data_IF_058748833165
#
_entry.id   IF_058748833165
#
_cell.length_a   1.000
_cell.length_b   1.000
_cell.length_c   1.000
_cell.angle_alpha   90.00
_cell.angle_beta   90.00
_cell.angle_gamma   90.00
#
_symmetry.space_group_name_H-M   'P 1'
#
loop_
_entity.id
_entity.type
_entity.pdbx_description
1 polymer ?
#
# COMPACT_ATOMS: atom_id res chain seq x y z
N UNK A 1 22.51 25.91 37.91
CA UNK A 1 22.68 25.24 36.73
C UNK A 1 21.32 24.29 36.62
N UNK A 2 20.31 25.10 35.85
CA UNK A 2 19.18 25.14 35.23
C UNK A 2 19.90 23.50 34.65
N UNK A 3 18.87 22.70 35.08
CA UNK A 3 18.51 21.01 34.33
C UNK A 3 17.65 21.51 33.20
N UNK A 4 17.57 22.08 32.48
CA UNK A 4 16.45 21.89 31.47
C UNK A 4 16.10 20.18 30.96
N UNK A 5 15.34 20.20 31.32
CA UNK A 5 14.14 18.95 31.25
C UNK A 5 13.46 19.19 29.89
N UNK A 6 14.42 18.53 28.84
CA UNK A 6 13.76 18.33 27.59
C UNK A 6 12.50 17.34 27.38
N UNK A 7 11.44 17.86 27.30
CA UNK A 7 10.33 17.15 27.09
C UNK A 7 9.89 17.42 25.46
N UNK A 8 10.90 15.99 25.24
CA UNK A 8 10.27 15.45 23.94
C UNK A 8 9.08 15.01 24.62
N UNK A 9 8.39 15.92 23.62
CA UNK A 9 6.89 15.30 23.34
C UNK A 9 6.99 14.45 22.35
N UNK A 10 6.90 13.12 22.60
CA UNK A 10 5.91 12.09 21.90
C UNK A 10 5.11 12.60 20.90
N UNK A 11 5.29 13.28 19.88
CA UNK A 11 4.29 13.29 18.83
C UNK A 11 3.38 12.01 18.41
N UNK A 12 2.35 11.78 19.21
CA UNK A 12 1.30 10.41 18.61
C UNK A 12 0.95 11.01 17.42
N UNK A 13 1.11 10.17 16.51
CA UNK A 13 0.81 10.40 14.74
C UNK A 13 -0.67 10.20 14.65
N UNK A 14 -1.44 10.85 14.87
CA UNK A 14 -2.84 10.52 14.93
C UNK A 14 -3.74 10.84 13.29
N UNK A 15 -4.06 9.63 13.04
CA UNK A 15 -4.61 9.56 11.55
C UNK A 15 -6.42 9.46 12.22
N UNK A 16 -7.09 10.53 11.73
CA UNK A 16 -8.45 10.96 11.44
C UNK A 16 -9.17 9.96 10.77
N UNK A 17 -9.38 8.72 10.98
CA UNK A 17 -9.43 7.33 9.82
C UNK A 17 -11.11 7.65 9.86
N UNK A 18 -11.46 7.65 8.38
CA UNK A 18 -12.82 7.53 7.50
C UNK A 18 -12.86 5.84 7.41
N UNK A 19 -12.05 5.40 7.01
CA UNK A 19 -12.03 3.81 6.80
C UNK A 19 -11.14 3.26 7.07
N UNK A 20 -10.83 2.01 7.44
CA UNK A 20 -9.42 1.29 8.00
C UNK A 20 -10.25 -0.03 8.18
N UNK A 21 -10.34 -0.95 7.37
CA UNK A 21 -11.03 -2.08 7.17
C UNK A 21 -9.69 -3.24 7.54
N UNK A 22 -8.46 -3.29 7.87
CA UNK A 22 -7.22 -3.63 7.64
C UNK A 22 -7.31 -4.68 8.99
N UNK A 23 -6.80 -5.47 8.93
CA UNK A 23 -6.52 -6.52 9.84
C UNK A 23 -5.23 -6.84 10.29
N UNK A 24 -4.88 -6.84 11.84
CA UNK A 24 -3.73 -7.05 12.83
C UNK A 24 -2.62 -8.02 11.47
N UNK A 25 -3.22 -9.16 11.19
CA UNK A 25 -1.98 -9.96 10.54
C UNK A 25 -2.14 -9.39 9.12
N UNK A 26 -2.60 -8.79 8.36
CA UNK A 26 -2.07 -7.78 7.28
C UNK A 26 -1.24 -6.62 7.41
N UNK A 27 0.18 -7.23 6.57
CA UNK A 27 1.13 -6.30 6.74
C UNK A 27 1.11 -5.49 5.44
N UNK A 28 0.96 -4.07 5.55
CA UNK A 28 0.74 -3.02 4.75
C UNK A 28 2.25 -3.04 4.32
N UNK A 29 2.01 -3.02 2.78
CA UNK A 29 3.85 -2.95 1.90
C UNK A 29 3.40 -1.81 1.11
N UNK A 30 2.16 -1.16 1.25
CA UNK A 30 1.48 -0.25 0.35
C UNK A 30 2.36 1.35 -0.13
N UNK A 31 3.26 1.57 0.40
CA UNK A 31 4.14 2.71 0.76
C UNK A 31 5.69 2.32 0.00
N UNK A 32 6.22 1.35 0.84
CA UNK A 32 7.21 0.81 0.89
C UNK A 32 7.96 0.50 -0.26
N UNK A 33 7.79 0.44 -2.10
CA UNK A 33 8.60 0.36 -2.94
C UNK A 33 8.33 1.29 -3.85
N UNK A 34 6.85 2.26 -3.67
CA UNK A 34 6.69 3.32 -4.51
C UNK A 34 7.84 4.00 -4.79
N UNK A 35 8.16 4.33 -6.05
CA UNK A 35 8.96 5.92 -6.74
C UNK A 35 7.63 6.92 -7.23
N UNK A 36 8.87 7.95 -7.62
CA UNK A 36 7.83 9.07 -8.54
C UNK A 36 8.37 9.44 -9.90
N UNK A 37 7.02 9.26 -10.37
CA UNK A 37 7.09 10.06 -12.44
C UNK A 37 8.15 11.03 -12.33
N UNK A 38 9.33 10.93 -12.98
CA UNK A 38 9.95 11.77 -13.82
C UNK A 38 11.31 12.37 -12.26
N UNK A 39 11.44 11.82 -11.24
CA UNK A 39 12.35 11.74 -10.13
C UNK A 39 13.12 10.60 -10.44
N UNK A 40 14.59 11.13 -9.52
CA UNK A 40 15.50 9.98 -9.66
C UNK A 40 15.29 8.33 -9.04
N UNK A 41 13.81 8.82 -8.03
CA UNK A 41 13.62 7.53 -7.15
C UNK A 41 12.38 6.50 -8.04
N UNK A 42 13.50 5.57 -8.62
CA UNK A 42 13.08 4.39 -9.06
C UNK A 42 12.14 3.27 -8.31
N UNK A 43 11.40 3.02 -8.89
CA UNK A 43 10.08 2.15 -8.25
C UNK A 43 11.15 0.50 -7.70
N UNK A 44 11.59 0.36 -6.76
CA UNK A 44 12.59 -1.16 -6.59
C UNK A 44 11.09 -1.89 -5.81
N UNK A 45 10.73 -2.47 -6.58
CA UNK A 45 9.72 -3.41 -6.74
C UNK A 45 10.25 -5.13 -6.37
N UNK A 46 9.94 -5.59 -5.24
CA UNK A 46 10.81 -6.76 -4.77
C UNK A 46 10.60 -7.67 -5.37
N UNK A 47 11.32 -8.42 -5.01
CA UNK A 47 11.00 -10.11 -5.56
C UNK A 47 10.02 -11.21 -4.56
N UNK A 48 8.67 -10.77 -4.51
CA UNK A 48 7.84 -11.78 -3.71
C UNK A 48 6.35 -11.95 -4.78
N UNK A 49 6.13 -13.67 -4.15
CA UNK A 49 4.97 -14.15 -4.51
C UNK A 49 4.59 -15.12 -3.42
N UNK A 50 3.41 -15.57 -3.61
CA UNK A 50 2.74 -16.83 -3.09
C UNK A 50 3.89 -17.85 -2.80
N UNK A 51 3.88 -18.80 -1.84
CA UNK A 51 4.91 -19.44 -1.52
C UNK A 51 6.39 -19.20 -1.61
N UNK A 52 6.70 -17.49 -2.08
CA UNK A 52 8.33 -17.57 -1.30
C UNK A 52 8.62 -17.53 0.07
N UNK A 53 9.73 -17.66 0.50
CA UNK A 53 10.24 -17.59 1.79
C UNK A 53 11.47 -17.09 2.04
N UNK A 54 11.45 -16.34 3.23
CA UNK A 54 12.37 -15.51 4.07
C UNK A 54 12.84 -15.70 5.22
N UNK A 55 14.34 -15.28 5.22
CA UNK A 55 14.76 -15.12 6.62
C UNK A 55 13.60 -14.22 7.47
N UNK A 56 13.10 -14.49 8.93
CA UNK A 56 12.34 -13.35 9.77
C UNK A 56 12.59 -12.11 9.64
N UNK A 57 13.66 -11.55 9.38
CA UNK A 57 14.11 -10.71 9.50
C UNK A 57 14.20 -10.06 8.55
N UNK A 58 14.27 -10.37 7.12
CA UNK A 58 13.74 -10.13 5.66
C UNK A 58 12.27 -9.66 5.58
N UNK A 59 11.60 -10.52 6.01
CA UNK A 59 10.05 -10.41 5.88
C UNK A 59 9.52 -9.22 6.30
N UNK A 60 8.79 -8.53 5.36
CA UNK A 60 8.21 -7.30 5.49
C UNK A 60 9.11 -5.96 5.54
N UNK A 61 10.36 -6.02 5.70
CA UNK A 61 11.61 -5.03 5.58
C UNK A 61 12.23 -4.69 4.56
N UNK A 62 12.84 -6.16 3.78
CA UNK A 62 13.28 -5.69 2.72
C UNK A 62 13.07 -7.03 1.38
N UNK A 63 12.25 -8.30 2.22
CA UNK A 63 12.35 -9.21 1.29
C UNK A 63 13.44 -9.23 0.71
N UNK A 64 14.54 -9.22 1.05
CA UNK A 64 16.20 -9.97 0.66
C UNK A 64 16.43 -11.36 0.97
N UNK A 65 17.14 -11.65 0.44
CA UNK A 65 17.59 -13.39 0.74
C UNK A 65 16.51 -14.40 0.60
N UNK A 66 16.23 -14.38 -0.49
CA UNK A 66 14.93 -15.26 -0.79
C UNK A 66 15.68 -17.08 -0.53
N UNK A 67 14.61 -17.93 0.36
CA UNK A 67 15.02 -19.41 0.66
C UNK A 67 14.60 -20.07 -0.64
N UNK A 68 15.77 -20.24 -1.94
CA UNK A 68 15.42 -21.27 -3.05
C UNK A 68 15.38 -22.21 -3.04
N UNK A 69 15.63 -22.95 -1.94
CA UNK A 69 15.70 -24.65 -1.86
C UNK A 69 14.03 -25.05 -2.29
N UNK A 70 14.18 -25.99 -2.69
CA UNK A 70 13.32 -27.25 -3.65
C UNK A 70 12.44 -27.01 -2.90
N UNK A 71 11.27 -26.51 -3.06
CA UNK A 71 9.52 -26.14 -2.29
C UNK A 71 8.66 -27.38 -2.83
N UNK A 72 7.34 -27.41 -2.31
CA UNK A 72 6.50 -28.79 -2.45
C UNK A 72 5.49 -27.81 -3.69
N UNK A 73 4.84 -28.55 -4.32
CA UNK A 73 3.69 -27.72 -5.45
C UNK A 73 2.65 -26.88 -4.60
N UNK A 74 2.39 -25.92 -4.69
CA UNK A 74 1.27 -25.19 -4.01
C UNK A 74 0.32 -24.64 -5.20
N UNK A 75 -1.04 -25.10 -4.47
CA UNK A 75 -2.21 -24.41 -4.89
C UNK A 75 -2.49 -22.99 -4.92
N UNK A 76 -2.22 -21.89 -5.56
CA UNK A 76 -2.68 -20.87 -5.75
C UNK A 76 -4.24 -20.32 -6.08
N UNK A 77 -4.96 -19.64 -4.76
CA UNK A 77 -6.18 -19.38 -4.98
C UNK A 77 -6.16 -18.01 -5.15
N UNK A 78 -7.19 -17.28 -6.22
CA UNK A 78 -7.64 -15.66 -6.57
C UNK A 78 -8.80 -15.55 -5.80
N UNK A 79 -9.18 -15.00 -5.11
CA UNK A 79 -10.65 -14.57 -4.46
C UNK A 79 -11.29 -13.67 -5.37
N UNK A 80 -11.49 -14.09 -6.46
CA UNK A 80 -12.05 -13.12 -7.29
C UNK A 80 -13.51 -13.34 -7.08
N UNK A 81 -14.50 -12.58 -7.65
CA UNK A 81 -15.86 -13.19 -7.20
C UNK A 81 -16.28 -14.58 -7.80
N UNK A 82 -15.71 -14.94 -9.07
CA UNK A 82 -15.32 -16.30 -9.49
C UNK A 82 -14.29 -16.63 -9.02
N UNK A 83 -13.96 -17.81 -8.05
CA UNK A 83 -12.56 -18.09 -7.60
C UNK A 83 -11.93 -18.69 -8.60
N UNK A 84 -10.85 -18.46 -8.69
CA UNK A 84 -9.89 -18.68 -9.87
C UNK A 84 -8.63 -20.07 -9.05
N UNK A 85 -8.46 -21.00 -9.28
CA UNK A 85 -7.45 -22.12 -8.90
C UNK A 85 -6.42 -22.73 -9.88
N UNK A 86 -5.44 -22.20 -10.03
CA UNK A 86 -3.92 -22.70 -10.32
C UNK A 86 -2.89 -23.24 -9.48
N UNK A 87 -2.57 -24.55 -10.27
CA UNK A 87 -1.54 -25.45 -9.60
C UNK A 87 0.24 -24.70 -10.14
N UNK A 88 0.80 -24.46 -8.84
CA UNK A 88 2.05 -24.11 -8.96
C UNK A 88 3.20 -24.85 -8.80
N UNK A 89 3.71 -25.88 -10.05
CA UNK A 89 4.59 -26.64 -9.50
C UNK A 89 5.73 -26.87 -9.41
N UNK A 90 6.66 -25.34 -9.75
CA UNK A 90 8.05 -25.03 -9.65
C UNK A 90 7.45 -23.41 -8.90
N UNK A 91 7.65 -23.70 -7.59
CA UNK A 91 7.04 -22.61 -6.73
C UNK A 91 8.44 -21.67 -6.47
N UNK A 92 9.23 -20.52 -7.42
CA UNK A 92 9.67 -19.66 -7.91
C UNK A 92 8.56 -18.60 -8.76
N UNK A 93 9.07 -17.37 -8.89
CA UNK A 93 8.62 -15.96 -9.32
C UNK A 93 8.27 -16.21 -10.65
N UNK A 94 8.97 -16.59 -11.86
CA UNK A 94 9.11 -16.96 -12.59
C UNK A 94 7.66 -17.48 -13.70
N UNK A 95 7.47 -18.69 -12.40
CA UNK A 95 6.17 -19.37 -12.35
C UNK A 95 4.83 -18.85 -12.39
N UNK A 96 4.95 -18.22 -10.97
CA UNK A 96 3.65 -17.16 -10.63
C UNK A 96 3.88 -16.01 -11.48
N UNK A 97 4.53 -15.62 -12.38
CA UNK A 97 4.29 -14.50 -13.36
C UNK A 97 4.17 -15.09 -14.25
N UNK A 98 3.94 -16.14 -14.98
CA UNK A 98 3.14 -16.87 -16.10
C UNK A 98 1.95 -16.84 -15.29
N UNK A 99 1.88 -17.58 -14.32
CA UNK A 99 0.46 -17.92 -13.60
C UNK A 99 -0.99 -16.79 -13.91
N UNK A 100 0.04 -15.77 -13.56
CA UNK A 100 -0.77 -14.18 -13.15
C UNK A 100 -1.25 -13.87 -14.71
N UNK A 101 -0.07 -13.95 -15.40
CA UNK A 101 -0.04 -13.55 -17.13
C UNK A 101 -1.45 -14.38 -17.78
N UNK A 102 -2.13 -15.89 -17.33
CA UNK A 102 -2.80 -16.37 -18.01
C UNK A 102 -4.02 -15.85 -16.78
N UNK A 103 -3.98 -15.91 -15.64
CA UNK A 103 -5.31 -15.19 -14.75
C UNK A 103 -5.98 -14.23 -15.05
N UNK A 104 -5.08 -13.07 -15.58
CA UNK A 104 -5.55 -12.09 -15.83
C UNK A 104 -6.53 -11.94 -17.12
N UNK A 105 -6.38 -12.91 -18.06
CA UNK A 105 -6.64 -12.92 -19.16
C UNK A 105 -8.01 -14.15 -19.07
N UNK A 106 -7.86 -14.89 -18.04
CA UNK A 106 -9.22 -15.77 -17.61
C UNK A 106 -10.71 -15.05 -17.69
N UNK A 107 -11.62 -15.93 -17.89
CA UNK A 107 -13.20 -15.47 -17.14
C UNK A 107 -13.53 -14.77 -16.38
N UNK A 108 -12.85 -15.64 -15.32
CA UNK A 108 -12.91 -15.18 -13.90
C UNK A 108 -12.50 -13.92 -13.97
N UNK A 109 -11.33 -13.57 -13.90
CA UNK A 109 -10.68 -11.70 -13.64
C UNK A 109 -11.36 -11.15 -14.86
N UNK A 110 -11.60 -11.26 -16.07
CA UNK A 110 -12.32 -10.43 -16.60
C UNK A 110 -14.13 -9.64 -16.22
N UNK A 111 -14.34 -10.89 -16.23
CA UNK A 111 -15.90 -10.68 -14.70
C UNK A 111 -16.13 -9.94 -13.59
N UNK A 112 -14.55 -10.06 -13.31
CA UNK A 112 -14.22 -9.72 -11.38
C UNK A 112 -14.61 -7.88 -11.77
N UNK A 113 -15.55 -7.73 -10.49
CA UNK A 113 -16.04 -6.63 -10.35
C UNK A 113 -15.18 -5.90 -9.20
N UNK A 114 -14.09 -4.84 -9.49
CA UNK A 114 -13.70 -4.20 -8.56
C UNK A 114 -14.30 -3.75 -7.69
N UNK A 115 -13.70 -3.13 -6.34
CA UNK A 115 -14.17 -2.06 -5.47
C UNK A 115 -14.47 -0.98 -5.64
N UNK A 116 -15.54 -0.52 -5.26
CA UNK A 116 -16.03 1.10 -5.16
C UNK A 116 -16.04 1.56 -4.07
N UNK A 117 -15.20 1.26 -3.07
CA UNK A 117 -15.51 1.73 -2.07
C UNK A 117 -13.71 1.70 -1.63
N UNK A 118 -12.92 2.60 -0.57
CA UNK A 118 -11.88 2.31 -0.05
C UNK A 118 -11.76 1.06 0.94
N UNK A 119 -10.76 0.63 1.16
CA UNK A 119 -10.19 -0.38 1.72
C UNK A 119 -9.58 0.61 3.46
N UNK A 120 -8.88 1.40 3.06
CA UNK A 120 -8.12 2.46 3.69
C UNK A 120 -8.26 4.11 3.32
N UNK A 121 -8.98 4.83 4.09
CA UNK A 121 -9.20 6.46 3.71
C UNK A 121 -8.58 6.78 4.97
N UNK A 122 -7.46 7.35 5.17
CA UNK A 122 -7.29 8.07 6.39
C UNK A 122 -6.73 10.06 5.88
N UNK A 123 -6.93 11.00 6.79
CA UNK A 123 -6.23 12.05 6.48
C UNK A 123 -5.81 12.43 7.84
N UNK A 124 -4.79 13.39 8.27
CA UNK A 124 -3.85 14.21 9.14
C UNK A 124 -4.04 15.57 8.85
N UNK A 125 -4.35 16.05 10.03
CA UNK A 125 -3.15 17.39 9.92
C UNK A 125 -1.72 17.32 10.22
N UNK A 126 -1.30 18.06 9.82
CA UNK A 126 0.52 18.28 9.56
C UNK A 126 0.96 19.16 10.02
N UNK A 127 1.76 19.68 11.42
CA UNK A 127 2.23 20.76 12.08
C UNK A 127 3.09 21.72 10.95
N UNK A 128 3.94 20.62 10.07
CA UNK A 128 4.56 21.43 8.95
C UNK A 128 4.96 19.75 8.04
N UNK A 129 5.44 20.17 6.75
CA UNK A 129 5.77 19.54 5.75
C UNK A 129 7.40 18.37 6.28
N UNK A 130 7.81 18.73 7.24
CA UNK A 130 9.11 17.94 7.71
C UNK A 130 8.38 16.57 7.98
N UNK A 131 6.76 16.56 8.71
CA UNK A 131 6.20 15.41 9.74
C UNK A 131 5.55 14.37 8.91
N UNK A 132 5.93 14.89 7.46
CA UNK A 132 5.25 13.82 6.16
C UNK A 132 6.14 12.40 6.41
N UNK A 133 7.82 12.50 6.82
CA UNK A 133 8.41 11.27 7.06
C UNK A 133 8.05 10.53 8.42
N UNK A 134 7.39 11.18 9.14
CA UNK A 134 6.80 10.24 10.30
C UNK A 134 5.23 9.41 10.09
N UNK A 135 4.71 9.81 8.90
CA UNK A 135 3.78 9.18 8.53
C UNK A 135 3.64 8.12 7.57
N UNK A 136 4.93 8.03 6.42
CA UNK A 136 5.01 7.42 5.88
C UNK A 136 6.38 7.37 6.04
N UNK A 137 6.74 6.35 6.94
CA UNK A 137 7.91 5.82 7.63
C UNK A 137 8.52 4.52 6.77
N UNK A 138 7.85 3.42 6.00
CA UNK A 138 8.16 2.35 5.43
C UNK A 138 9.21 2.98 4.27
N UNK A 139 8.93 4.09 3.48
CA UNK A 139 9.63 4.36 2.58
C UNK A 139 9.94 6.01 2.08
N UNK A 140 11.08 5.72 3.16
CA UNK A 140 11.87 7.46 3.24
C UNK A 140 11.81 8.51 1.95
N UNK A 141 12.00 7.21 0.80
CA UNK A 141 12.32 8.63 -0.48
C UNK A 141 11.24 8.96 -0.80
N UNK A 142 10.42 7.80 -1.27
CA UNK A 142 8.62 8.67 -1.55
C UNK A 142 8.16 10.15 -0.58
N UNK A 143 8.42 9.40 1.01
CA UNK A 143 7.91 10.64 1.97
C UNK A 143 8.74 11.61 1.35
N UNK A 144 10.34 11.94 1.19
CA UNK A 144 11.37 12.93 0.88
C UNK A 144 10.64 13.39 -0.41
N UNK A 145 9.68 13.11 -1.36
CA UNK A 145 9.74 13.67 -2.67
C UNK A 145 8.53 14.50 -2.49
N UNK A 146 7.56 13.50 -1.31
CA UNK A 146 6.13 14.31 -1.20
C UNK A 146 6.45 15.35 -0.58
N UNK A 147 7.39 15.97 0.19
CA UNK A 147 7.67 16.60 0.92
C UNK A 147 8.59 18.00 0.18
N UNK A 148 9.46 17.36 -0.81
CA UNK A 148 9.95 18.00 -1.59
C UNK A 148 9.03 18.81 -2.31
N UNK A 149 7.95 18.09 -3.08
CA UNK A 149 6.80 18.95 -3.70
C UNK A 149 6.02 19.73 -3.07
N UNK A 150 5.76 19.57 -1.82
CA UNK A 150 4.98 20.29 -0.69
C UNK A 150 5.63 21.63 -0.74
N UNK A 151 6.89 21.74 -0.33
CA UNK A 151 7.64 22.64 -0.37
C UNK A 151 7.85 23.44 -1.37
N UNK A 152 7.98 23.44 -2.47
CA UNK A 152 7.97 23.64 -3.89
C UNK A 152 6.89 24.64 -4.63
N UNK A 153 5.64 23.83 -4.21
CA UNK A 153 4.62 23.98 -5.19
C UNK A 153 3.47 24.98 -4.13
N UNK A 154 3.54 25.11 -2.54
CA UNK A 154 2.90 25.54 -1.63
C UNK A 154 2.82 26.47 -1.47
N UNK A 155 2.40 27.28 -1.77
CA UNK A 155 2.22 28.99 -0.66
C UNK A 155 2.22 28.29 0.88
N UNK A 156 3.00 28.52 1.51
CA UNK A 156 2.97 27.85 2.86
C UNK A 156 2.16 29.04 4.30
N UNK A 157 2.76 30.32 3.16
CA UNK A 157 2.67 31.71 3.95
C UNK A 157 1.36 32.21 4.30
N UNK A 158 -0.01 31.87 3.60
CA UNK A 158 -1.08 32.08 3.41
C UNK A 158 -1.97 30.56 3.76
N UNK A 159 -1.11 29.45 4.20
CA UNK A 159 -2.02 28.25 4.52
C UNK A 159 -2.08 28.19 6.28
N UNK A 160 -3.41 28.10 6.50
CA UNK A 160 -3.80 27.90 7.76
C UNK A 160 -3.72 26.21 8.72
N UNK A 161 -4.00 25.29 7.55
CA UNK A 161 -3.79 24.13 7.54
C UNK A 161 -3.17 23.27 6.78
N UNK A 162 -2.51 21.96 7.03
CA UNK A 162 -1.51 21.35 5.98
C UNK A 162 -2.05 19.89 6.48
N UNK A 163 -2.25 19.33 5.43
CA UNK A 163 -2.79 17.45 5.54
C UNK A 163 -2.09 17.29 4.73
N UNK A 164 -2.14 15.54 5.37
CA UNK A 164 -1.32 14.38 4.68
C UNK A 164 -2.62 13.09 4.48
N UNK A 165 -3.28 12.81 3.20
CA UNK A 165 -4.11 11.80 2.83
C UNK A 165 -3.31 10.26 2.56
N UNK A 166 -3.80 9.40 2.71
CA UNK A 166 -3.58 8.34 2.32
C UNK A 166 -5.40 7.05 2.10
N UNK A 167 -4.67 6.85 0.64
CA UNK A 167 -6.15 6.04 0.57
C UNK A 167 -5.80 4.90 -0.55
N UNK A 168 -6.12 3.57 -0.07
CA UNK A 168 -5.71 2.15 -0.89
C UNK A 168 -7.35 1.61 -0.90
N UNK A 169 -7.14 1.10 -2.12
CA UNK A 169 -8.07 0.03 -2.68
C UNK A 169 -7.51 -1.40 -3.28
N UNK A 170 -8.36 -2.15 -2.38
CA UNK A 170 -7.90 -3.88 -2.58
C UNK A 170 -8.51 -4.02 -4.44
N UNK A 171 -7.81 -4.81 -4.48
CA UNK A 171 -8.29 -5.55 -5.53
C UNK A 171 -8.75 -7.20 -5.61
N UNK A 172 -7.74 -7.77 -5.60
CA UNK A 172 -7.88 -9.45 -5.40
C UNK A 172 -6.61 -9.75 -4.48
N UNK A 173 -6.57 -10.78 -4.19
CA UNK A 173 -5.53 -11.83 -3.13
C UNK A 173 -5.58 -13.12 -3.63
N UNK A 174 -4.09 -13.39 -3.76
CA UNK A 174 -3.38 -14.38 -4.30
C UNK A 174 -3.35 -14.59 -2.38
N UNK A 175 -3.58 -16.38 -2.83
CA UNK A 175 -3.40 -16.77 -1.47
C UNK A 175 -3.13 -18.65 -1.75
N UNK A 176 -2.64 -19.12 -0.87
CA UNK A 176 -2.14 -20.81 -1.12
C UNK A 176 -2.32 -21.36 0.54
N UNK A 177 -2.96 -22.87 0.34
CA UNK A 177 -3.09 -23.55 1.60
C UNK A 177 -1.88 -23.81 2.42
N UNK A 178 -2.60 -23.60 3.40
CA UNK A 178 -1.24 -24.65 4.81
C UNK A 178 -0.77 -25.57 4.28
N UNK A 179 0.22 -25.77 4.21
CA UNK A 179 1.43 -26.68 3.50
C UNK A 179 0.66 -28.08 4.62
N UNK A 180 0.30 -28.89 4.39
CA UNK A 180 0.65 -30.06 5.36
C UNK A 180 1.45 -30.32 5.75
N UNK A 181 2.57 -31.26 4.96
CA UNK A 181 3.86 -31.25 4.80
C UNK A 181 5.03 -30.27 4.54
N UNK A 182 4.64 -28.99 4.94
CA UNK A 182 5.19 -27.84 5.20
C UNK A 182 5.92 -27.68 3.46
N UNK A 183 6.69 -26.20 3.59
CA UNK A 183 6.50 -25.71 2.67
C UNK A 183 7.81 -26.32 1.25
N UNK A 184 8.49 -26.68 2.09
CA UNK A 184 10.05 -27.23 1.71
C UNK A 184 9.68 -28.78 1.34
N UNK A 185 9.97 -29.38 0.68
CA UNK A 185 10.34 -30.55 0.02
C UNK A 185 11.70 -31.60 0.89
N UNK A 186 12.32 -31.08 1.32
CA UNK A 186 13.54 -30.85 2.48
C UNK A 186 14.01 -29.64 2.92
N UNK A 187 13.26 -29.67 4.70
CA UNK A 187 13.64 -28.47 5.39
C UNK A 187 14.81 -28.19 5.62
N UNK A 188 15.28 -26.94 5.06
CA UNK A 188 16.55 -26.01 5.61
C UNK A 188 16.84 -26.21 6.83
N UNK A 189 17.79 -26.33 7.46
CA UNK A 189 18.92 -26.55 8.94
C UNK A 189 18.11 -24.99 9.61
N UNK A 190 17.87 -23.87 8.87
CA UNK A 190 17.45 -22.84 9.42
C UNK A 190 15.73 -22.59 9.88
N UNK A 191 15.35 -23.70 8.95
CA UNK A 191 13.43 -23.18 8.86
C UNK A 191 13.22 -22.70 10.33
N UNK A 192 13.53 -22.51 11.41
CA UNK A 192 12.93 -21.99 12.89
C UNK A 192 12.84 -20.60 12.56
N UNK A 193 13.71 -19.60 11.67
CA UNK A 193 13.85 -18.69 11.43
C UNK A 193 13.46 -18.05 9.79
N UNK A 194 12.47 -18.30 9.25
CA UNK A 194 11.93 -18.59 8.30
C UNK A 194 10.75 -18.22 8.12
N UNK A 195 10.14 -17.49 7.52
CA UNK A 195 8.51 -17.20 7.06
C UNK A 195 8.25 -17.35 5.35
N UNK A 196 7.32 -17.98 5.25
CA UNK A 196 6.50 -17.97 3.92
C UNK A 196 5.61 -16.78 3.64
N UNK A 197 5.34 -16.48 2.21
CA UNK A 197 4.51 -15.69 2.18
C UNK A 197 2.86 -16.53 1.65
N UNK A 198 2.30 -16.03 2.51
CA UNK A 198 1.23 -17.50 2.70
C UNK A 198 -0.19 -16.53 1.64
N UNK A 199 -0.05 -15.21 1.44
CA UNK A 199 -0.77 -14.34 1.05
C UNK A 199 0.04 -12.81 0.50
N UNK A 200 -0.75 -12.68 -1.16
CA UNK A 200 -0.25 -11.55 -1.44
C UNK A 200 -1.48 -10.65 -1.93
N UNK A 201 -1.91 -9.39 -1.43
CA UNK A 201 -3.34 -8.51 -2.14
C UNK A 201 -2.22 -7.72 -3.05
N UNK A 202 -3.02 -7.56 -4.41
CA UNK A 202 -2.91 -6.98 -5.44
C UNK A 202 -3.75 -5.35 -5.31
N UNK A 203 -3.71 -3.85 -5.48
CA UNK A 203 -4.36 -2.88 -5.51
C UNK A 203 -4.03 -1.85 -5.85
N UNK A 204 -4.13 -0.75 -5.40
CA UNK A 204 -4.24 0.83 -5.59
C UNK A 204 -4.07 1.36 -4.49
N UNK A 205 -3.40 2.43 -4.86
CA UNK A 205 -3.12 3.62 -3.62
C UNK A 205 -3.19 4.62 -4.05
N UNK A 206 -3.25 6.14 -3.05
CA UNK A 206 -3.14 7.37 -3.65
C UNK A 206 -2.61 7.93 -2.45
N UNK A 207 -1.55 8.93 -2.12
CA UNK A 207 -0.79 9.69 -0.86
C UNK A 207 -1.18 10.96 -1.69
N UNK A 208 -1.52 12.11 -0.85
CA UNK A 208 -1.74 13.39 -1.41
C UNK A 208 -1.73 14.15 -0.23
N UNK A 209 -0.97 15.53 -0.59
CA UNK A 209 -0.92 16.61 0.79
C UNK A 209 -2.18 17.87 0.16
N UNK A 210 -2.40 18.83 1.56
CA UNK A 210 -3.42 19.37 0.85
C UNK A 210 -2.84 20.71 1.84
N UNK A 211 -2.67 22.11 1.22
CA UNK A 211 -2.49 22.95 1.68
C UNK A 211 -3.79 24.14 1.44
N UNK A 212 -4.62 24.46 2.81
CA UNK A 212 -5.52 25.40 2.55
C UNK A 212 -5.66 26.27 3.51
N UNK A 213 -6.24 27.35 2.85
CA UNK A 213 -6.61 28.64 4.51
C UNK A 213 -7.38 28.56 5.09
N UNK A 214 -8.07 27.38 5.18
CA UNK A 214 -9.15 26.60 5.50
C UNK A 214 -8.95 26.25 6.79
N UNK A 215 -9.71 25.86 8.00
CA UNK A 215 -8.90 25.05 9.10
C UNK A 215 -9.31 23.46 8.70
N UNK A 216 -8.62 23.20 9.33
CA UNK A 216 -8.58 21.43 9.39
C UNK A 216 -9.87 20.82 8.99
N UNK A 217 -11.16 21.03 10.09
CA UNK A 217 -12.33 20.58 10.07
C UNK A 217 -12.79 21.05 9.17
N UNK A 218 -13.17 22.06 8.23
CA UNK A 218 -13.97 22.52 7.16
C UNK A 218 -12.98 21.59 5.46
N UNK A 219 -11.84 21.45 5.76
CA UNK A 219 -11.04 20.35 4.65
C UNK A 219 -11.86 18.62 4.70
N UNK A 220 -11.45 18.24 5.93
CA UNK A 220 -12.09 17.01 6.27
C UNK A 220 -13.82 17.42 6.02
N UNK A 221 -14.44 17.82 6.51
CA UNK A 221 -15.64 17.62 5.85
C UNK A 221 -16.03 18.05 4.68
N UNK A 222 -15.12 18.70 3.51
CA UNK A 222 -15.33 19.15 2.27
C UNK A 222 -15.11 17.65 1.86
N UNK A 223 -14.07 16.67 2.34
CA UNK A 223 -13.81 15.20 1.90
C UNK A 223 -14.67 14.07 2.00
N UNK A 224 -15.34 14.60 3.38
CA UNK A 224 -16.53 13.57 3.77
C UNK A 224 -17.81 13.31 3.15
N UNK A 225 -17.81 12.81 1.96
CA UNK A 225 -18.81 12.25 1.01
C UNK A 225 -18.26 11.55 0.20
N UNK A 226 -19.52 10.18 -0.41
CA UNK A 226 -18.76 9.03 -1.15
C UNK A 226 -18.98 9.94 -2.49
N UNK A 227 -19.45 10.91 -2.91
CA UNK A 227 -19.71 11.82 -3.94
C UNK A 227 -19.94 13.02 -3.62
N UNK A 228 -18.97 13.95 -4.38
CA UNK A 228 -19.05 15.59 -4.49
C UNK A 228 -20.69 16.14 -4.20
N UNK A 229 -21.54 16.46 -3.60
CA UNK A 229 -22.31 17.35 -3.46
C UNK A 229 -21.72 18.49 -4.30
N UNK A 230 -21.94 18.31 -5.55
CA UNK A 230 -21.53 19.91 -6.28
C UNK A 230 -21.58 21.54 -6.12
N UNK A 231 -21.91 21.81 -4.74
CA UNK A 231 -22.64 23.29 -4.44
C UNK A 231 -21.73 23.66 -3.25
N UNK A 232 -21.87 22.96 -2.31
CA UNK A 232 -21.54 23.63 -1.26
C UNK A 232 -19.92 23.60 -0.68
N UNK A 233 -19.40 22.22 -1.26
CA UNK A 233 -17.91 22.06 -0.98
C UNK A 233 -16.51 22.26 -1.60
N UNK A 234 -17.28 22.93 -2.92
CA UNK A 234 -16.25 23.00 -4.11
C UNK A 234 -15.35 24.76 -3.57
N UNK A 235 -16.19 25.33 -3.07
CA UNK A 235 -14.99 26.61 -2.90
C UNK A 235 -13.88 26.55 -1.81
N UNK A 236 -14.12 25.53 -0.94
CA UNK A 236 -12.87 24.85 0.22
C UNK A 236 -11.60 24.50 -0.71
N UNK A 237 -11.74 23.25 -1.95
CA UNK A 237 -11.11 22.48 -2.28
C UNK A 237 -10.50 23.77 -3.76
N UNK A 238 -11.38 24.53 -3.83
CA UNK A 238 -11.00 25.13 -5.24
C UNK A 238 -10.16 26.39 -4.84
N UNK A 239 -9.97 26.70 -3.84
CA UNK A 239 -9.36 27.93 -2.94
C UNK A 239 -7.89 27.05 -2.26
N UNK A 240 -7.74 25.60 -2.19
CA UNK A 240 -6.87 24.73 -1.62
C UNK A 240 -5.83 24.51 -2.53
N UNK A 241 -4.92 23.86 -2.25
CA UNK A 241 -3.53 22.99 -3.84
C UNK A 241 -3.49 21.98 -3.01
N UNK A 242 -3.63 21.38 -3.98
CA UNK A 242 -3.19 19.55 -3.71
C UNK A 242 -2.11 19.41 -4.89
N UNK A 243 -1.32 17.91 -4.01
CA UNK A 243 -0.59 16.98 -4.90
C UNK A 243 -0.44 16.20 -4.66
N UNK A 244 -1.23 15.03 -5.31
CA UNK A 244 -2.18 13.65 -5.42
C UNK A 244 -0.79 13.11 -6.46
N UNK A 245 -0.20 12.00 -5.52
CA UNK A 245 0.36 10.57 -6.17
C UNK A 245 -0.50 9.83 -6.16
N UNK A 246 -0.60 9.12 -7.12
CA UNK A 246 -1.86 7.72 -7.57
C UNK A 246 -0.72 6.60 -8.49
N UNK A 247 -0.91 5.50 -7.36
CA UNK A 247 0.15 4.17 -7.93
C UNK A 247 -1.09 3.37 -8.21
N UNK A 248 -1.42 3.14 -9.10
CA UNK A 248 -2.15 2.07 -9.92
C UNK A 248 -2.04 0.51 -10.87
N UNK A 249 -0.85 0.79 -11.10
CA UNK A 249 -0.13 -0.33 -11.37
C UNK A 249 1.56 -1.06 -10.94
N UNK A 250 1.72 -2.50 -11.43
CA UNK A 250 2.62 -3.28 -11.18
C UNK A 250 4.31 -2.49 -11.24
N UNK A 251 4.47 -1.43 -11.81
CA UNK A 251 5.78 -0.70 -12.04
C UNK A 251 6.31 0.05 -10.62
N UNK A 252 5.14 0.29 -9.82
CA UNK A 252 4.55 0.91 -8.59
C UNK A 252 5.68 2.16 -8.77
N UNK A 253 5.06 3.07 -9.25
CA UNK A 253 5.72 4.37 -9.66
C UNK A 253 4.16 5.13 -9.60
N UNK A 254 4.70 6.46 -8.88
CA UNK A 254 3.01 7.10 -8.87
C UNK A 254 3.58 8.01 -10.27
N UNK A 255 2.13 8.06 -10.56
CA UNK A 255 1.60 9.56 -11.21
C UNK A 255 1.39 11.01 -10.57
N UNK A 256 1.89 11.97 -10.94
CA UNK A 256 1.50 12.80 -10.37
C UNK A 256 0.72 14.03 -11.11
N UNK A 257 -0.29 14.38 -9.83
CA UNK A 257 -1.14 15.50 -10.18
C UNK A 257 -1.48 16.76 -9.53
N UNK A 258 -1.92 17.74 -9.54
CA UNK A 258 -2.27 18.84 -8.72
C UNK A 258 -3.88 19.29 -8.69
N UNK A 259 -4.53 18.50 -8.63
CA UNK A 259 -6.03 18.57 -9.08
C UNK A 259 -7.25 17.46 -7.98
N UNK A 260 -7.95 18.19 -7.27
CA UNK A 260 -9.00 17.50 -6.99
C UNK A 260 -9.87 16.97 -7.78
N UNK A 261 -9.85 17.23 -8.97
CA UNK A 261 -10.71 16.61 -10.09
C UNK A 261 -10.03 15.19 -10.63
N UNK A 262 -8.63 15.27 -9.79
CA UNK A 262 -7.55 13.53 -10.21
C UNK A 262 -8.20 13.10 -9.47
N UNK A 263 -7.91 13.73 -8.21
CA UNK A 263 -8.58 12.53 -6.99
C UNK A 263 -9.79 11.73 -7.37
N UNK A 264 -10.67 12.79 -7.36
CA UNK A 264 -12.09 12.38 -7.43
C UNK A 264 -12.27 11.42 -8.34
N UNK A 265 -11.68 11.71 -9.90
CA UNK A 265 -11.88 10.71 -10.84
C UNK A 265 -11.00 8.98 -10.48
N UNK A 266 -9.56 9.26 -9.62
CA UNK A 266 -9.24 7.91 -8.69
C UNK A 266 -10.03 7.57 -7.74
N UNK A 267 -10.91 8.21 -7.08
CA UNK A 267 -11.71 7.51 -6.13
C UNK A 267 -12.82 6.54 -6.60
N UNK A 268 -13.22 7.46 -7.86
CA UNK A 268 -14.61 6.69 -8.88
C UNK A 268 -13.70 5.49 -9.44
N UNK A 269 -12.36 5.49 -10.07
CA UNK A 269 -12.48 4.35 -11.04
C UNK A 269 -10.83 3.94 -10.68
N UNK A 270 -10.83 3.59 -9.15
CA UNK A 270 -9.07 3.10 -8.89
C UNK A 270 -8.03 2.61 -9.49
N UNK A 271 -8.90 1.42 -10.48
CA UNK A 271 -8.42 0.11 -11.39
C UNK A 271 -8.65 0.78 -12.88
N UNK A 272 -9.05 1.95 -13.28
CA UNK A 272 -8.78 2.10 -14.54
C UNK A 272 -9.82 1.52 -15.30
N UNK A 273 -10.79 0.91 -14.88
CA UNK A 273 -11.94 -0.05 -15.51
C UNK A 273 -11.57 -1.09 -16.04
N UNK A 274 -10.72 -1.81 -15.25
CA UNK A 274 -9.74 -3.03 -15.17
C UNK A 274 -8.46 -2.90 -16.12
N UNK A 275 -8.05 -1.89 -16.38
CA UNK A 275 -6.86 -1.75 -17.37
C UNK A 275 -5.80 -2.17 -16.81
N UNK A 276 -5.65 -2.02 -15.57
CA UNK A 276 -4.67 -2.44 -14.62
C UNK A 276 -5.00 -3.10 -13.13
N UNK A 277 -4.70 -4.35 -13.04
CA UNK A 277 -4.80 -4.64 -11.35
C UNK A 277 -4.37 -4.57 -10.57
N UNK A 278 -3.56 -3.65 -10.04
CA UNK A 278 -2.97 -2.52 -9.33
C UNK A 278 -1.44 -3.12 -9.19
N UNK A 279 -0.81 -3.09 -7.59
CA UNK A 279 0.62 -4.28 -7.45
C UNK A 279 0.13 -4.05 -6.07
N UNK A 280 1.00 -5.48 -5.46
CA UNK A 280 1.05 -6.06 -3.88
C UNK A 280 1.00 -4.79 -2.75
N UNK A 281 -0.10 -4.76 -2.33
CA UNK A 281 -0.73 -3.61 -1.34
C UNK A 281 -0.20 -4.28 -0.02
N UNK A 282 -0.91 -5.38 -0.17
CA UNK A 282 -0.23 -6.36 1.64
C UNK A 282 0.22 -7.26 1.42
N UNK A 283 0.83 -8.05 2.63
CA UNK A 283 1.07 -9.38 2.99
C UNK A 283 0.62 -10.41 3.72
N UNK A 284 0.78 -11.38 4.15
CA UNK A 284 0.46 -12.06 5.20
C UNK A 284 1.60 -13.18 4.72
N UNK A 285 2.67 -13.07 6.21
CA UNK A 285 3.70 -14.37 6.28
C UNK A 285 2.95 -15.17 7.25
N UNK A 286 3.93 -16.32 7.52
CA UNK A 286 3.56 -18.21 8.18
C UNK A 286 5.03 -18.57 8.03
N UNK A 287 5.21 -18.40 9.59
CA UNK A 287 6.50 -19.27 9.89
C UNK A 287 6.28 -21.16 9.13
N UNK A 288 7.59 -21.21 8.91
CA UNK A 288 8.06 -22.32 8.14
C UNK A 288 7.70 -23.44 9.10
N UNK A 289 8.48 -23.33 10.42
CA UNK A 289 8.35 -24.40 11.28
C UNK A 289 6.96 -25.14 11.91
N UNK A 290 5.99 -24.11 12.13
CA UNK A 290 5.12 -24.71 12.82
C UNK A 290 3.35 -24.00 12.31
N UNK A 291 4.15 -23.54 11.17
CA UNK A 291 2.40 -22.70 10.20
C UNK A 291 1.58 -21.64 11.20
N UNK A 292 2.64 -20.82 12.61
CA UNK A 292 1.81 -19.88 12.96
C UNK A 292 2.21 -18.56 12.14
N UNK A 293 1.13 -17.53 12.58
CA UNK A 293 0.70 -16.55 11.65
C UNK A 293 2.43 -15.52 12.29
N UNK A 294 3.21 -14.72 10.93
CA UNK A 294 3.83 -13.66 10.84
C UNK A 294 3.57 -12.65 11.73
N UNK A 295 4.07 -11.63 12.83
CA UNK A 295 3.30 -10.83 13.45
C UNK A 295 4.92 -10.01 13.38
N UNK A 296 5.23 -8.96 12.66
CA UNK A 296 6.06 -8.07 13.06
C UNK A 296 6.43 -7.47 13.83
N UNK A 297 7.62 -7.16 14.44
CA UNK A 297 8.10 -6.70 15.60
C UNK A 297 7.35 -6.88 17.01
N UNK A 298 6.80 -8.77 16.90
CA UNK A 298 7.20 -9.59 18.18
C UNK A 298 7.96 -10.25 18.20
#
# INVERSE_FOLDING_TARGET
MEIINDNVVKTTLVWDTFIDDSKEDEIDISSKYNGVQGWWDIANTPYIYVGAVFPENSFATSFDKEITSKKQSINLCFDFTEPYIAMMNDVRQNEYNKIIKEVIRSKEYQNFKYPTRPYIAKLTELKSLENVELYIDDNENFASILKKMGNKEFDINNTVSLCLGKVIFKGFTVSMDIPEKGIFVENPTNKDNLVYLRTLTYGTSAYFLIASKYPYNEIVSSLKGPFVKKQENEEILNNSQIILLTISDIRQTADISNSFEALQNYLNNPFMSGETYGYPIFCKGMYVKDNSTFIPGK
#
